data_IF_485107062839
#
_entry.id   IF_485107062839
#
_cell.length_a   1.000
_cell.length_b   1.000
_cell.length_c   1.000
_cell.angle_alpha   90.00
_cell.angle_beta   90.00
_cell.angle_gamma   90.00
#
_symmetry.space_group_name_H-M   'P 1'
#
loop_
_entity.id
_entity.type
_entity.pdbx_description
1 polymer ?
#
# COMPACT_ATOMS: atom_id res chain seq x y z
N UNK A 1 16.79 -5.39 2.94
CA UNK A 1 16.14 -5.47 4.29
C UNK A 1 15.97 -7.32 3.75
N UNK A 2 15.35 -8.23 4.97
CA UNK A 2 14.92 -9.45 4.58
C UNK A 2 13.56 -9.97 5.29
N UNK A 3 12.57 -10.55 5.05
CA UNK A 3 11.35 -10.64 5.54
C UNK A 3 11.33 -11.65 6.24
N UNK A 4 12.25 -13.15 6.18
CA UNK A 4 12.74 -14.07 6.66
C UNK A 4 14.40 -14.18 6.50
N UNK A 5 14.75 -14.27 7.71
CA UNK A 5 15.98 -15.15 7.95
C UNK A 5 16.07 -16.79 7.30
N UNK A 6 16.79 -17.13 6.77
CA UNK A 6 16.96 -18.70 6.17
C UNK A 6 18.69 -18.85 6.26
N UNK A 7 19.22 -18.61 6.78
CA UNK A 7 20.86 -18.52 6.63
C UNK A 7 21.89 -18.72 5.29
N UNK A 8 21.78 -19.21 4.41
CA UNK A 8 22.42 -18.63 3.08
C UNK A 8 21.52 -18.48 2.11
N UNK A 9 20.32 -19.16 2.42
CA UNK A 9 19.12 -18.74 1.36
C UNK A 9 18.43 -17.64 1.66
N UNK A 10 18.98 -16.54 2.47
CA UNK A 10 18.34 -15.46 3.17
C UNK A 10 18.55 -14.87 1.69
N UNK A 11 16.91 -14.12 1.34
CA UNK A 11 16.74 -12.90 0.19
C UNK A 11 16.84 -11.91 1.04
N UNK A 12 17.72 -11.02 0.48
CA UNK A 12 17.12 -9.62 1.00
C UNK A 12 17.00 -8.59 -0.36
N UNK A 13 15.63 -8.01 -0.53
CA UNK A 13 14.55 -7.19 -0.76
C UNK A 13 15.63 -5.61 -0.92
N UNK A 14 15.66 -5.46 -2.03
CA UNK A 14 16.11 -4.02 -2.12
C UNK A 14 15.15 -3.30 -1.78
N UNK A 15 15.98 -2.45 -0.08
CA UNK A 15 15.34 -1.53 0.39
C UNK A 15 16.41 -0.36 0.22
N UNK A 16 15.97 0.98 -1.23
CA UNK A 16 16.86 1.27 -1.30
C UNK A 16 16.10 2.90 -1.98
N UNK A 17 16.77 3.88 -2.07
CA UNK A 17 16.50 5.04 -2.34
C UNK A 17 15.79 5.33 -3.92
N UNK A 18 17.15 4.49 -4.29
CA UNK A 18 17.05 4.18 -5.77
C UNK A 18 18.00 5.88 -6.06
N UNK A 19 19.10 5.83 -6.71
CA UNK A 19 20.08 7.41 -7.01
C UNK A 19 20.53 7.34 -8.47
N UNK A 20 20.00 8.58 -9.28
CA UNK A 20 20.07 8.96 -10.66
C UNK A 20 19.74 7.97 -11.73
N UNK A 21 18.47 7.58 -11.47
CA UNK A 21 17.48 6.39 -12.00
C UNK A 21 18.16 4.95 -12.01
N UNK A 22 18.80 4.78 -10.58
CA UNK A 22 19.82 3.50 -11.25
C UNK A 22 19.44 3.09 -9.35
N UNK A 23 20.36 1.61 -8.61
CA UNK A 23 19.99 1.09 -7.75
C UNK A 23 20.93 2.00 -6.77
N UNK A 24 20.86 1.78 -5.23
CA UNK A 24 21.60 2.50 -3.98
C UNK A 24 21.20 3.65 -3.86
N UNK A 25 21.64 4.32 -2.88
CA UNK A 25 20.78 5.30 -2.31
C UNK A 25 21.64 6.97 -2.20
N UNK A 26 21.52 7.94 -2.31
CA UNK A 26 21.71 9.16 -2.94
C UNK A 26 22.77 9.27 -1.87
N UNK A 27 23.73 9.99 -2.21
CA UNK A 27 24.73 10.77 -0.85
C UNK A 27 24.20 11.61 0.30
N UNK A 28 24.91 11.41 1.28
CA UNK A 28 24.28 11.80 2.25
C UNK A 28 25.03 12.66 2.84
N UNK A 29 25.53 14.41 2.79
CA UNK A 29 26.18 15.05 2.96
C UNK A 29 26.54 15.30 4.56
N UNK A 30 25.14 14.67 5.16
CA UNK A 30 25.38 14.80 6.83
C UNK A 30 25.82 13.57 7.55
N UNK A 31 26.08 12.48 6.65
CA UNK A 31 26.02 11.31 7.46
C UNK A 31 26.03 10.00 6.11
N UNK A 32 25.74 8.91 6.61
CA UNK A 32 25.98 7.71 6.04
C UNK A 32 24.92 8.01 5.14
N UNK A 33 24.91 7.23 3.46
CA UNK A 33 24.07 6.95 2.71
C UNK A 33 22.67 5.94 2.53
N UNK A 34 22.62 5.49 3.92
CA UNK A 34 21.62 4.43 4.58
C UNK A 34 21.35 4.81 5.78
N UNK A 35 21.33 6.20 6.23
CA UNK A 35 21.04 6.70 7.54
C UNK A 35 19.89 7.24 7.24
N UNK A 36 19.14 6.77 6.37
CA UNK A 36 17.40 7.31 6.70
C UNK A 36 16.79 5.94 7.14
N UNK A 37 17.60 4.78 7.07
CA UNK A 37 17.53 3.77 7.86
C UNK A 37 16.97 3.33 9.22
N UNK A 38 17.47 3.85 10.00
CA UNK A 38 17.13 4.34 11.13
C UNK A 38 16.83 5.62 11.57
N UNK A 39 17.00 6.97 11.00
CA UNK A 39 16.35 7.98 11.39
C UNK A 39 15.06 8.26 10.88
N UNK A 40 14.53 7.87 9.75
CA UNK A 40 13.36 7.53 9.22
C UNK A 40 12.34 6.46 9.43
N UNK A 41 13.08 5.17 8.84
CA UNK A 41 12.71 3.81 8.39
C UNK A 41 12.30 3.20 9.94
N UNK A 42 13.36 2.97 11.02
CA UNK A 42 13.09 2.08 12.45
C UNK A 42 13.22 2.52 13.13
N UNK A 43 12.38 4.15 13.18
CA UNK A 43 11.61 5.01 14.39
C UNK A 43 10.75 3.95 14.63
N UNK A 44 10.08 4.23 16.03
CA UNK A 44 9.22 3.35 16.42
C UNK A 44 7.89 3.99 15.62
N UNK A 45 7.46 4.87 15.35
CA UNK A 45 6.29 5.39 14.98
C UNK A 45 6.49 5.17 13.15
N UNK A 46 7.43 5.30 12.81
CA UNK A 46 7.44 4.53 11.29
C UNK A 46 7.27 3.15 11.22
N UNK A 47 7.91 1.92 12.06
CA UNK A 47 7.83 0.85 11.94
C UNK A 47 6.80 0.35 12.37
N UNK A 48 5.62 1.16 13.75
CA UNK A 48 4.39 0.89 14.06
C UNK A 48 3.32 1.07 12.71
N UNK A 49 3.48 2.00 11.81
CA UNK A 49 2.84 2.68 10.78
C UNK A 49 2.82 1.65 9.41
N UNK A 50 4.19 0.73 9.38
CA UNK A 50 4.72 -0.25 8.53
C UNK A 50 3.92 -1.01 8.51
N UNK A 51 3.68 -1.88 9.97
CA UNK A 51 3.56 -2.64 10.45
C UNK A 51 2.06 -2.45 10.41
N UNK A 52 1.42 -1.76 10.43
CA UNK A 52 -0.32 -1.85 10.45
C UNK A 52 -0.69 -1.12 9.07
N UNK A 53 -0.30 -0.57 8.59
CA UNK A 53 -0.95 -0.34 7.16
C UNK A 53 0.13 -0.92 5.94
N UNK A 54 1.14 -1.72 6.19
CA UNK A 54 1.69 -2.01 4.78
C UNK A 54 2.00 -3.30 4.60
N UNK A 55 2.67 -3.98 6.07
CA UNK A 55 2.68 -5.60 5.98
C UNK A 55 1.50 -6.42 5.59
N UNK A 56 1.89 -7.47 4.57
CA UNK A 56 1.40 -8.09 4.54
C UNK A 56 1.60 -9.78 4.46
N UNK A 57 0.45 -10.45 5.11
CA UNK A 57 0.93 -12.16 5.11
C UNK A 57 -0.08 -12.85 3.77
N UNK A 58 0.92 -13.39 3.04
CA UNK A 58 0.17 -14.19 1.73
C UNK A 58 0.72 -15.70 1.81
N UNK A 59 -0.91 -16.51 1.81
CA UNK A 59 -0.65 -17.76 1.97
C UNK A 59 -1.66 -18.20 0.23
N UNK A 60 -0.62 -19.26 0.01
CA UNK A 60 -1.76 -19.90 -1.24
C UNK A 60 -3.06 -20.40 -0.99
N UNK A 61 -3.32 -20.73 -0.03
CA UNK A 61 -5.08 -20.55 0.67
C UNK A 61 -5.38 -19.33 1.66
N UNK A 62 -6.88 -19.49 2.15
CA UNK A 62 -7.16 -18.80 3.24
C UNK A 62 -6.61 -19.58 4.42
N UNK A 63 -6.90 -21.18 4.61
CA UNK A 63 -6.00 -22.35 5.31
C UNK A 63 -5.18 -22.04 5.46
N UNK A 64 -4.27 -21.78 4.67
CA UNK A 64 -2.72 -21.69 4.93
C UNK A 64 -1.95 -21.50 6.42
N UNK A 65 -1.38 -22.49 6.99
CA UNK A 65 -1.00 -21.96 8.45
C UNK A 65 0.10 -20.66 8.44
N UNK A 66 -0.57 -19.94 9.93
CA UNK A 66 0.82 -18.74 9.33
C UNK A 66 2.15 -18.95 9.30
N UNK A 67 2.65 -20.17 9.81
CA UNK A 67 4.07 -20.63 9.74
C UNK A 67 4.51 -20.93 8.29
N UNK A 68 3.64 -20.69 7.08
CA UNK A 68 3.69 -21.36 5.51
C UNK A 68 3.50 -19.65 4.77
N UNK A 69 2.88 -18.90 5.59
CA UNK A 69 2.67 -17.27 4.93
C UNK A 69 4.03 -16.87 4.25
N UNK A 70 4.09 -15.71 3.49
CA UNK A 70 4.46 -15.47 2.82
C UNK A 70 4.85 -13.83 3.45
N UNK A 71 5.56 -13.12 4.25
CA UNK A 71 5.33 -11.79 4.68
C UNK A 71 5.75 -10.82 3.48
N UNK A 72 4.98 -9.81 2.86
CA UNK A 72 5.21 -9.16 2.14
C UNK A 72 5.62 -7.76 2.78
N UNK A 73 6.82 -7.07 2.55
CA UNK A 73 6.99 -5.91 2.71
C UNK A 73 7.40 -4.81 2.12
N UNK A 74 6.73 -3.46 2.09
CA UNK A 74 6.95 -2.73 0.72
C UNK A 74 8.41 -2.47 0.63
N UNK A 75 8.59 -1.93 -0.59
CA UNK A 75 9.58 -1.15 -0.93
C UNK A 75 9.83 0.13 -0.70
N UNK A 76 10.72 0.68 -0.57
CA UNK A 76 11.12 2.56 -0.22
C UNK A 76 10.00 3.07 -1.09
N UNK A 77 10.32 2.95 -2.52
CA UNK A 77 9.65 3.59 -3.36
C UNK A 77 7.57 3.69 -3.21
N UNK A 78 7.72 2.50 -2.99
CA UNK A 78 5.90 2.11 -2.84
C UNK A 78 5.41 2.56 -1.36
N UNK A 79 6.63 2.78 -0.37
CA UNK A 79 6.23 2.99 1.12
C UNK A 79 6.35 4.59 0.79
N UNK A 80 7.06 5.46 0.50
CA UNK A 80 7.26 6.66 0.09
C UNK A 80 6.04 7.11 -0.45
N UNK A 81 5.63 6.59 -1.57
CA UNK A 81 4.54 7.13 -2.70
C UNK A 81 3.47 6.77 -1.86
N UNK A 82 3.05 6.18 -1.27
CA UNK A 82 1.82 6.39 -0.20
C UNK A 82 1.93 7.00 0.75
N UNK A 83 2.42 6.91 1.59
CA UNK A 83 2.74 7.96 2.78
C UNK A 83 2.55 9.24 1.92
N UNK A 84 3.29 9.98 1.19
CA UNK A 84 2.95 11.42 0.54
C UNK A 84 1.43 11.79 0.05
N UNK A 85 0.81 10.28 -0.73
CA UNK A 85 -0.33 10.56 -1.36
C UNK A 85 -1.56 11.00 0.35
N UNK A 86 -1.44 10.18 1.16
CA UNK A 86 -2.15 9.86 2.38
C UNK A 86 -1.85 11.36 3.27
N UNK A 87 -0.49 11.71 3.39
CA UNK A 87 0.06 12.87 4.25
C UNK A 87 -0.94 14.39 3.01
N UNK A 88 -0.76 14.61 2.32
CA UNK A 88 -1.33 15.45 1.06
C UNK A 88 -2.71 15.28 1.02
N UNK A 89 -3.48 14.08 0.95
CA UNK A 89 -4.97 14.19 1.28
C UNK A 89 -5.39 14.14 2.75
N UNK A 90 -4.60 13.87 3.60
CA UNK A 90 -4.95 14.71 4.91
C UNK A 90 -4.79 16.17 5.07
N UNK A 91 -3.82 16.77 4.63
CA UNK A 91 -3.56 18.05 4.95
C UNK A 91 -4.34 19.21 4.32
N UNK A 92 -4.97 18.48 2.74
CA UNK A 92 -5.71 19.68 1.49
C UNK A 92 -7.30 19.00 1.20
N UNK A 93 -7.41 17.44 1.70
CA UNK A 93 -8.94 17.02 1.42
C UNK A 93 -9.03 16.67 -0.28
N UNK A 94 -10.10 16.68 -1.01
CA UNK A 94 -10.00 16.06 -1.92
C UNK A 94 -9.85 17.17 -2.95
N UNK A 95 -10.15 16.50 -4.32
CA UNK A 95 -10.07 17.38 -5.40
C UNK A 95 -8.13 17.64 -6.15
N UNK A 96 -7.45 16.95 -5.93
CA UNK A 96 -6.27 17.24 -6.45
C UNK A 96 -5.75 15.76 -7.25
N UNK A 97 -5.05 15.89 -8.62
CA UNK A 97 -4.89 15.13 -9.15
C UNK A 97 -2.93 14.53 -9.31
N UNK A 98 -3.15 13.35 -9.11
CA UNK A 98 -1.25 12.76 -8.98
C UNK A 98 -1.16 11.92 -10.12
N UNK A 99 0.17 12.31 -10.54
CA UNK A 99 0.55 11.20 -11.63
C UNK A 99 1.84 10.47 -10.81
N UNK A 100 1.55 9.11 -11.07
CA UNK A 100 2.25 8.26 -9.89
C UNK A 100 3.45 7.40 -10.95
N UNK A 101 4.69 7.88 -11.43
CA UNK A 101 5.38 6.74 -12.42
C UNK A 101 5.91 5.77 -11.78
N UNK A 102 5.45 4.32 -12.21
CA UNK A 102 6.01 3.42 -11.86
C UNK A 102 6.81 2.61 -12.79
N UNK A 103 7.87 1.68 -13.04
CA UNK A 103 8.29 1.13 -13.89
C UNK A 103 7.28 -0.48 -14.04
N UNK A 104 7.69 -1.03 -14.86
CA UNK A 104 6.80 -2.31 -14.90
C UNK A 104 7.42 -3.62 -13.96
N UNK A 105 6.68 -4.42 -13.34
CA UNK A 105 7.33 -4.68 -12.48
C UNK A 105 7.93 -4.64 -11.03
N UNK A 106 7.07 -3.25 -10.49
CA UNK A 106 7.84 -2.86 -9.76
C UNK A 106 7.19 -2.93 -8.90
N UNK A 107 5.83 -3.39 -8.89
CA UNK A 107 5.00 -3.51 -7.79
C UNK A 107 3.86 -2.65 -7.98
N UNK A 108 3.23 -1.77 -8.93
CA UNK A 108 2.27 -1.20 -8.65
C UNK A 108 1.01 -1.25 -8.37
N UNK A 109 0.99 -2.35 -8.45
CA UNK A 109 -0.22 -2.96 -7.95
C UNK A 109 -0.63 -2.95 -6.30
N UNK A 110 0.17 -3.51 -5.19
CA UNK A 110 0.50 -3.17 -4.13
C UNK A 110 0.31 -1.82 -3.77
N UNK A 111 1.02 -0.74 -4.34
CA UNK A 111 0.97 0.48 -4.06
C UNK A 111 -0.67 0.99 -4.36
N UNK A 112 -1.06 0.32 -5.17
CA UNK A 112 -2.70 1.24 -5.77
C UNK A 112 -3.52 0.58 -4.51
N UNK A 113 -3.30 -0.98 -3.71
CA UNK A 113 -3.88 -1.26 -2.92
C UNK A 113 -3.84 -0.74 -1.52
N UNK A 114 -2.56 -0.33 -1.18
CA UNK A 114 -2.14 0.50 0.08
C UNK A 114 -2.47 1.60 0.15
N UNK A 115 -2.95 2.53 -1.35
CA UNK A 115 -3.20 4.15 -1.34
C UNK A 115 -4.84 3.84 -0.86
N UNK A 116 -5.55 2.56 -1.74
CA UNK A 116 -6.65 2.60 -1.56
C UNK A 116 -7.35 2.43 0.07
N UNK A 117 -6.35 1.40 0.56
CA UNK A 117 -6.75 1.57 2.15
C UNK A 117 -6.28 2.50 2.93
N UNK A 118 -5.61 3.06 2.64
CA UNK A 118 -5.06 4.31 3.89
C UNK A 118 -5.83 5.33 3.80
N UNK A 119 -6.22 5.90 2.31
CA UNK A 119 -7.04 7.03 1.73
C UNK A 119 -8.56 6.98 2.70
N UNK A 120 -9.31 5.47 2.74
CA UNK A 120 -10.32 5.37 3.27
C UNK A 120 -10.54 5.18 5.09
N UNK A 121 -9.20 5.55 5.74
CA UNK A 121 -8.97 5.50 6.93
C UNK A 121 -8.18 7.54 7.19
N UNK A 122 -7.93 8.01 6.34
CA UNK A 122 -8.24 9.57 6.83
C UNK A 122 -9.17 10.35 7.06
N UNK A 123 -8.95 10.86 8.24
CA UNK A 123 -9.71 11.75 8.55
C UNK A 123 -9.12 13.12 8.87
N UNK A 124 -10.59 13.95 8.68
CA UNK A 124 -10.17 15.69 8.86
C UNK A 124 -9.75 15.70 10.23
N UNK A 125 -8.44 16.58 10.84
CA UNK A 125 -8.23 16.92 12.08
C UNK A 125 -9.23 17.79 12.65
N UNK A 126 -9.19 16.91 13.84
CA UNK A 126 -10.27 17.53 14.82
C UNK A 126 -11.43 16.90 15.18
N UNK A 127 -12.48 16.83 14.21
CA UNK A 127 -13.52 15.96 14.12
C UNK A 127 -13.64 14.61 14.06
N UNK A 128 -12.81 14.02 13.19
CA UNK A 128 -12.66 12.88 13.06
C UNK A 128 -13.29 12.01 11.64
N UNK A 129 -14.03 12.76 11.16
CA UNK A 129 -14.75 12.49 9.70
C UNK A 129 -13.95 12.30 8.98
N UNK A 130 -14.39 11.57 8.10
CA UNK A 130 -13.65 10.98 6.76
C UNK A 130 -13.49 11.56 5.82
N UNK A 131 -12.73 11.79 5.08
CA UNK A 131 -12.26 12.63 3.87
C UNK A 131 -12.49 12.24 2.77
N UNK A 132 -13.05 10.55 2.63
CA UNK A 132 -13.28 10.08 1.57
C UNK A 132 -14.11 8.90 2.25
N UNK A 133 -15.33 9.19 1.28
CA UNK A 133 -16.50 8.22 1.54
C UNK A 133 -16.53 6.96 1.44
N UNK A 134 -15.87 7.06 0.33
CA UNK A 134 -15.48 5.50 -1.05
C UNK A 134 -13.83 6.40 -1.44
N UNK A 135 -13.44 5.18 -2.15
CA UNK A 135 -12.55 5.02 -2.77
C UNK A 135 -12.52 3.99 -4.54
N UNK A 136 -12.37 4.38 -5.31
CA UNK A 136 -13.17 3.91 -6.34
C UNK A 136 -11.61 3.28 -6.79
N UNK A 137 -11.33 2.42 -7.40
CA UNK A 137 -10.42 1.51 -8.35
C UNK A 137 -10.39 1.36 -9.35
N UNK A 138 -9.97 1.85 -10.89
CA UNK A 138 -10.44 1.63 -12.05
C UNK A 138 -8.85 0.85 -12.77
N UNK A 139 -9.35 -0.45 -13.18
CA UNK A 139 -8.16 -0.85 -14.18
C UNK A 139 -8.75 -1.52 -15.31
N UNK A 140 -8.09 -1.42 -16.25
CA UNK A 140 -8.51 -2.11 -17.78
C UNK A 140 -7.99 -3.21 -17.86
N UNK A 141 -7.40 -4.02 -16.25
CA UNK A 141 -6.92 -5.27 -16.62
C UNK A 141 -7.63 -6.18 -15.84
N UNK A 142 -8.62 -7.38 -16.10
CA UNK A 142 -9.36 -8.11 -15.49
C UNK A 142 -8.04 -8.95 -14.72
N UNK A 143 -7.15 -9.28 -14.81
CA UNK A 143 -6.19 -9.96 -14.42
C UNK A 143 -5.75 -9.00 -13.14
N UNK A 144 -5.14 -7.47 -13.49
CA UNK A 144 -4.58 -6.95 -12.88
C UNK A 144 -5.90 -6.51 -11.02
N UNK A 145 -7.13 -6.62 -11.36
CA UNK A 145 -8.54 -6.91 -10.61
C UNK A 145 -8.74 -8.37 -10.28
N UNK A 146 -8.15 -9.10 -10.77
CA UNK A 146 -8.66 -10.55 -9.90
C UNK A 146 -7.15 -10.62 -8.86
N UNK A 147 -5.98 -10.03 -8.95
CA UNK A 147 -4.58 -9.79 -8.35
C UNK A 147 -5.46 -8.17 -6.75
N UNK A 148 -5.73 -7.40 -7.13
CA UNK A 148 -5.70 -6.72 -6.77
C UNK A 148 -6.90 -6.70 -5.39
N UNK A 149 -8.17 -7.56 -5.71
CA UNK A 149 -9.33 -8.00 -5.29
C UNK A 149 -8.29 -9.20 -4.36
N UNK A 150 -7.68 -10.00 -4.39
CA UNK A 150 -7.04 -10.95 -3.67
C UNK A 150 -6.35 -10.38 -2.61
N UNK A 151 -5.60 -9.56 -2.69
CA UNK A 151 -4.55 -8.44 -2.16
C UNK A 151 -5.58 -7.53 -1.06
N UNK A 152 -6.51 -7.02 -1.77
CA UNK A 152 -7.40 -6.13 -0.94
C UNK A 152 -8.01 -7.15 0.52
N UNK A 153 -8.79 -8.36 -0.22
CA UNK A 153 -9.43 -9.44 0.54
C UNK A 153 -8.78 -10.04 1.50
N UNK A 154 -7.33 -9.89 1.39
CA UNK A 154 -6.45 -9.90 2.84
C UNK A 154 -5.96 -9.45 3.45
N UNK A 155 -6.57 -7.93 3.42
CA UNK A 155 -5.98 -6.56 4.50
C UNK A 155 -7.13 -6.78 5.40
N UNK A 156 -8.46 -6.87 4.71
CA UNK A 156 -9.60 -6.98 5.69
C UNK A 156 -9.92 -8.02 6.41
N UNK A 157 -9.90 -8.42 7.75
CA UNK A 157 -10.70 -9.29 8.42
C UNK A 157 -12.79 -9.16 8.26
N UNK A 158 -12.92 -7.64 8.08
CA UNK A 158 -13.70 -7.36 7.92
C UNK A 158 -14.32 -7.25 6.25
N UNK A 159 -15.01 -7.95 5.80
CA UNK A 159 -15.80 -8.83 4.65
C UNK A 159 -16.58 -7.53 3.76
N UNK A 160 -17.04 -6.89 4.76
CA UNK A 160 -18.12 -5.49 4.27
C UNK A 160 -17.59 -4.20 3.41
N UNK A 161 -16.10 -3.92 3.77
CA UNK A 161 -16.09 -2.88 3.37
C UNK A 161 -15.42 -2.83 2.00
N UNK A 162 -15.23 -3.60 1.09
CA UNK A 162 -14.15 -3.80 -0.34
C UNK A 162 -15.60 -4.64 -1.10
N UNK A 163 -16.11 -3.89 -2.17
CA UNK A 163 -16.72 -4.69 -3.33
C UNK A 163 -16.29 -4.10 -4.59
N UNK A 164 -16.99 -5.54 -6.03
CA UNK A 164 -16.42 -5.39 -7.15
C UNK A 164 -17.19 -5.25 -7.80
N UNK A 165 -16.91 -4.42 -8.89
CA UNK A 165 -18.05 -3.72 -9.91
C UNK A 165 -18.15 -3.84 -11.23
N UNK A 166 -18.22 -4.73 -11.65
CA UNK A 166 -18.42 -5.35 -13.54
C UNK A 166 -19.34 -4.41 -13.82
N UNK A 167 -20.44 -3.37 -13.81
CA UNK A 167 -21.41 -2.68 -14.30
C UNK A 167 -21.64 -1.73 -13.94
N UNK A 168 -21.60 -0.55 -14.26
CA UNK A 168 -22.38 0.40 -13.87
C UNK A 168 -23.02 0.71 -12.70
N UNK A 169 -24.14 -0.31 -12.72
CA UNK A 169 -25.39 -0.66 -11.85
C UNK A 169 -24.96 -1.30 -10.18
N UNK A 170 -23.71 -2.37 -10.77
CA UNK A 170 -23.14 -2.66 -9.68
C UNK A 170 -22.32 -1.27 -8.76
N UNK A 171 -21.99 -0.77 -9.84
CA UNK A 171 -20.63 0.67 -8.76
C UNK A 171 -21.88 1.34 -8.37
N UNK A 172 -23.44 1.76 -8.91
CA UNK A 172 -24.10 2.73 -8.32
C UNK A 172 -24.65 1.96 -6.77
N UNK A 173 -25.24 0.42 -6.80
CA UNK A 173 -25.78 -0.15 -5.86
C UNK A 173 -24.44 0.08 -4.68
N UNK A 174 -23.36 -0.12 -5.25
CA UNK A 174 -22.52 -0.32 -4.04
C UNK A 174 -21.78 1.43 -3.64
N UNK A 175 -21.77 2.13 -4.32
CA UNK A 175 -21.61 3.48 -3.48
C UNK A 175 -23.08 3.71 -2.57
N UNK A 176 -24.30 3.83 -2.92
CA UNK A 176 -25.62 3.81 -2.19
C UNK A 176 -25.48 2.79 -0.98
N UNK A 177 -24.95 1.46 -1.02
CA UNK A 177 -24.67 1.02 -0.06
C UNK A 177 -23.61 1.20 0.97
N UNK A 178 -22.75 2.41 0.96
CA UNK A 178 -21.69 3.02 1.57
C UNK A 178 -20.18 2.22 1.56
N UNK A 179 -20.15 1.46 0.44
CA UNK A 179 -18.86 0.72 0.00
C UNK A 179 -17.82 1.38 0.07
N UNK A 180 -17.04 1.56 1.01
CA UNK A 180 -15.63 2.02 1.38
C UNK A 180 -14.54 1.89 -0.03
N UNK A 181 -14.13 0.88 -0.57
CA UNK A 181 -13.63 0.64 -1.46
C UNK A 181 -14.10 -0.46 -2.79
N UNK A 182 -13.96 0.03 -4.22
CA UNK A 182 -14.73 -0.08 -4.37
C UNK A 182 -13.69 -0.54 -5.69
N UNK A 183 -13.81 -1.88 -6.56
CA UNK A 183 -13.26 -1.95 -7.97
C UNK A 183 -13.73 -2.32 -9.19
N UNK A 184 -13.62 -1.74 -9.74
CA UNK A 184 -14.68 -1.86 -11.33
C UNK A 184 -13.46 -1.68 -12.35
#
# INVERSE_FOLDING_TARGET
>A
MATKLAGDATIFLPFNRGHNHGKGNPPNPGGHRTAYLWEEILTPGSLANILEHFVVLVGKKKTTPLAQRDLIFPRYHQLDVVRGLVADARAHGPGKTYLIQHSAGSGKSHSITWTAYQLIEVSHPGDGRPVFDSVIVVTDRRNLDRQLTQNIAKFTEVSNIVAHADTSAHLKQHLESGKRIIIT
#
